data_IF_711099519477
#
_entry.id   IF_711099519477
#
_cell.length_a   1.000
_cell.length_b   1.000
_cell.length_c   1.000
_cell.angle_alpha   90.00
_cell.angle_beta   90.00
_cell.angle_gamma   90.00
#
_symmetry.space_group_name_H-M   'P 1'
#
loop_
_entity.id
_entity.type
_entity.pdbx_description
1 polymer ?
#
# COMPACT_ATOMS: atom_id res chain seq x y z
N UNK A 1 -1.82 -24.34 -2.17
CA UNK A 1 -1.63 -23.57 -0.71
C UNK A 1 -3.44 -23.25 -0.65
N UNK A 2 -2.82 -24.34 0.66
CA UNK A 2 -4.32 -23.95 1.97
C UNK A 2 -4.78 -22.68 2.16
N UNK A 3 -6.34 -22.00 1.91
CA UNK A 3 -6.48 -20.96 2.60
C UNK A 3 -7.13 -20.90 3.33
N UNK A 4 -6.40 -20.16 4.35
CA UNK A 4 -7.16 -19.91 6.09
C UNK A 4 -8.19 -18.85 5.71
N UNK A 5 -9.16 -18.59 6.51
CA UNK A 5 -9.80 -17.88 6.82
C UNK A 5 -9.07 -16.96 7.54
N UNK A 6 -8.58 -15.37 7.26
CA UNK A 6 -8.24 -14.41 8.11
C UNK A 6 -9.16 -13.52 8.02
N UNK A 7 -10.08 -13.38 9.26
CA UNK A 7 -10.90 -12.03 9.12
C UNK A 7 -10.41 -11.01 9.37
N UNK A 8 -10.53 -9.73 8.84
CA UNK A 8 -9.99 -8.59 9.33
C UNK A 8 -10.35 -8.39 10.82
N UNK A 9 -9.03 -7.92 11.73
CA UNK A 9 -9.41 -7.62 13.15
C UNK A 9 -9.99 -6.12 12.70
N UNK A 10 -10.79 -5.46 14.30
CA UNK A 10 -11.25 -4.09 14.36
C UNK A 10 -10.03 -2.89 14.15
N UNK A 11 -8.60 -3.28 14.05
CA UNK A 11 -7.71 -2.50 13.35
C UNK A 11 -7.98 -2.20 12.14
N UNK A 12 -7.94 -3.08 11.54
CA UNK A 12 -7.38 -3.52 9.98
C UNK A 12 -8.78 -2.72 9.54
N UNK A 13 -10.07 -2.86 9.86
CA UNK A 13 -11.05 -2.67 9.66
C UNK A 13 -11.44 -0.74 9.89
N UNK A 14 -10.91 -0.32 11.00
CA UNK A 14 -10.80 0.95 11.14
C UNK A 14 -9.77 1.80 9.89
N UNK A 15 -8.74 0.93 9.72
CA UNK A 15 -7.79 1.28 8.57
C UNK A 15 -8.61 1.79 7.53
N UNK A 16 -9.18 0.63 7.07
CA UNK A 16 -10.22 0.32 5.72
C UNK A 16 -11.24 2.04 5.58
N UNK A 17 -12.10 1.92 6.91
CA UNK A 17 -12.90 3.12 6.75
C UNK A 17 -12.32 4.12 6.39
N UNK A 18 -11.64 4.70 6.77
CA UNK A 18 -10.26 6.42 7.25
C UNK A 18 -9.98 6.26 5.72
N UNK A 19 -9.82 5.64 5.23
CA UNK A 19 -9.46 5.62 3.78
C UNK A 19 -10.20 5.23 2.61
N UNK A 20 -11.63 4.99 2.95
CA UNK A 20 -13.23 5.64 2.68
C UNK A 20 -13.08 6.65 2.48
N UNK A 21 -13.00 6.67 4.33
CA UNK A 21 -13.41 8.49 4.25
C UNK A 21 -12.82 9.88 3.63
N UNK A 22 -11.43 9.54 3.69
CA UNK A 22 -9.79 10.33 2.87
C UNK A 22 -10.70 10.07 1.08
N UNK A 23 -10.94 9.25 0.61
CA UNK A 23 -10.98 8.86 -0.69
C UNK A 23 -12.40 10.12 -0.47
N UNK A 24 -13.51 9.26 -0.35
CA UNK A 24 -15.05 10.40 -0.52
C UNK A 24 -15.01 11.91 -0.23
N UNK A 25 -13.81 12.20 0.86
CA UNK A 25 -13.89 13.83 1.56
C UNK A 25 -13.06 14.33 0.05
N UNK A 26 -11.80 13.80 -0.48
CA UNK A 26 -11.14 14.55 -1.73
C UNK A 26 -12.07 13.86 -2.61
N UNK A 27 -12.86 13.09 -3.09
CA UNK A 27 -14.06 12.98 -4.01
C UNK A 27 -15.23 14.56 -3.91
N UNK A 28 -15.64 14.93 -2.79
CA UNK A 28 -15.84 16.03 -2.74
C UNK A 28 -17.86 15.41 -2.30
N UNK A 29 -17.48 14.10 -2.19
CA UNK A 29 -18.86 12.97 -1.56
C UNK A 29 -19.39 13.03 -0.39
N UNK A 30 -18.33 13.79 0.86
CA UNK A 30 -18.54 14.35 1.85
C UNK A 30 -18.14 15.72 2.11
N UNK A 31 -19.70 16.39 2.59
CA UNK A 31 -19.67 18.10 2.89
C UNK A 31 -18.53 18.26 4.10
N UNK A 32 -18.31 17.43 4.77
CA UNK A 32 -17.78 17.95 6.10
C UNK A 32 -16.24 16.82 6.12
N UNK A 33 -15.93 17.72 6.45
CA UNK A 33 -14.31 16.82 6.80
C UNK A 33 -14.59 16.12 8.30
N UNK A 34 -14.10 14.37 7.85
CA UNK A 34 -14.47 13.44 9.04
C UNK A 34 -12.82 13.87 10.16
N UNK A 35 -13.17 13.74 11.06
CA UNK A 35 -11.97 14.09 12.90
C UNK A 35 -10.99 13.12 12.59
N UNK A 36 -11.00 12.68 11.70
CA UNK A 36 -10.08 11.11 11.27
C UNK A 36 -8.80 12.18 10.74
N UNK A 37 -9.08 13.08 9.45
CA UNK A 37 -8.30 13.87 8.96
C UNK A 37 -7.88 14.95 9.24
N UNK A 38 -8.75 15.49 10.43
CA UNK A 38 -8.25 16.61 11.01
C UNK A 38 -7.22 16.92 11.58
N UNK A 39 -5.79 16.40 11.81
CA UNK A 39 -4.58 16.87 11.92
C UNK A 39 -4.14 17.42 10.85
N UNK A 40 -4.58 16.84 9.63
CA UNK A 40 -4.04 17.31 8.12
C UNK A 40 -5.09 18.13 7.49
N UNK A 41 -5.72 19.11 8.36
CA UNK A 41 -6.97 19.33 7.38
C UNK A 41 -6.27 20.50 6.11
N UNK A 42 -5.52 21.47 6.31
CA UNK A 42 -4.85 21.86 5.14
C UNK A 42 -4.55 21.08 4.14
N UNK A 43 -3.90 19.94 4.50
CA UNK A 43 -3.71 18.80 3.34
C UNK A 43 -4.69 18.68 2.61
N UNK A 44 -5.83 18.10 2.98
CA UNK A 44 -7.08 17.32 2.29
C UNK A 44 -7.70 17.97 1.95
N UNK A 45 -8.09 19.58 2.52
CA UNK A 45 -8.74 20.32 1.63
C UNK A 45 -7.67 20.90 0.57
N UNK A 46 -6.76 21.12 0.66
CA UNK A 46 -5.87 21.38 -0.81
C UNK A 46 -5.97 19.95 -1.76
N UNK A 47 -6.01 18.97 -1.66
CA UNK A 47 -6.35 17.67 -2.39
C UNK A 47 -7.53 17.92 -2.59
N UNK A 48 -8.62 17.98 -1.78
CA UNK A 48 -10.07 18.33 -2.54
C UNK A 48 -10.27 18.91 -3.83
N UNK A 49 -9.16 20.53 -3.24
CA UNK A 49 -9.32 21.72 -4.12
C UNK A 49 -8.92 21.26 -5.73
N UNK A 50 -7.75 20.65 -5.36
CA UNK A 50 -6.70 19.80 -6.73
C UNK A 50 -7.71 18.68 -7.59
N UNK A 51 -8.09 18.12 -6.64
CA UNK A 51 -9.15 17.13 -7.20
C UNK A 51 -10.18 17.30 -8.35
N UNK A 52 -10.80 18.48 -7.80
CA UNK A 52 -12.05 19.23 -8.65
C UNK A 52 -10.98 19.84 -9.96
N UNK A 53 -10.09 20.00 -9.74
CA UNK A 53 -9.21 20.55 -10.76
C UNK A 53 -8.58 19.55 -12.49
N UNK A 54 -9.39 18.17 -11.83
CA UNK A 54 -8.47 16.77 -11.79
C UNK A 54 -7.05 16.74 -12.13
N UNK A 55 -6.62 16.84 -11.11
CA UNK A 55 -5.01 16.73 -10.89
C UNK A 55 -4.81 15.64 -9.59
N UNK A 56 -5.80 15.15 -9.21
CA UNK A 56 -5.74 14.18 -8.21
C UNK A 56 -6.00 12.68 -8.87
N UNK A 57 -5.88 11.67 -8.84
CA UNK A 57 -5.88 10.39 -8.41
C UNK A 57 -6.11 9.59 -7.36
N UNK A 58 -7.02 9.54 -6.81
CA UNK A 58 -7.70 8.67 -5.47
C UNK A 58 -8.23 7.29 -5.87
N UNK A 59 -7.55 6.51 -4.76
CA UNK A 59 -7.50 4.94 -4.53
C UNK A 59 -7.80 4.67 -5.94
N UNK A 60 -6.70 4.62 -6.68
CA UNK A 60 -6.36 3.71 -8.18
C UNK A 60 -5.79 2.65 -7.86
N UNK A 61 -6.22 1.68 -8.82
CA UNK A 61 -6.12 0.41 -8.48
C UNK A 61 -4.89 -0.10 -10.01
N UNK A 62 -4.00 -0.13 -10.15
CA UNK A 62 -3.12 -0.18 -10.98
C UNK A 62 -2.68 -2.01 -11.22
N UNK A 63 -2.67 -2.32 -12.38
CA UNK A 63 -2.35 -3.32 -12.44
C UNK A 63 -1.04 -3.56 -13.66
N UNK A 64 -0.01 -4.88 -13.19
CA UNK A 64 0.98 -4.97 -14.32
C UNK A 64 1.06 -6.46 -14.60
N UNK A 65 1.46 -6.40 -15.89
CA UNK A 65 2.11 -7.74 -16.46
C UNK A 65 3.25 -8.38 -15.51
N UNK A 66 4.17 -9.54 -15.82
CA UNK A 66 5.37 -9.60 -15.73
C UNK A 66 6.56 -8.57 -16.12
N UNK A 67 5.99 -8.39 -17.88
CA UNK A 67 6.92 -7.24 -18.12
C UNK A 67 6.94 -5.79 -18.04
N UNK A 68 5.85 -5.45 -16.68
CA UNK A 68 5.61 -4.10 -16.16
C UNK A 68 4.93 -3.48 -17.10
N UNK A 69 4.48 -3.94 -18.28
CA UNK A 69 3.01 -3.69 -19.06
C UNK A 69 1.73 -2.96 -18.26
N UNK A 70 1.33 -2.37 -18.36
CA UNK A 70 -0.33 -1.71 -17.60
C UNK A 70 -0.85 -2.48 -18.39
N UNK A 71 -1.91 -3.14 -17.27
CA UNK A 71 -2.97 -3.97 -17.83
C UNK A 71 -4.37 -4.00 -16.88
N UNK A 72 -5.15 -4.73 -17.33
CA UNK A 72 -6.16 -4.66 -16.24
C UNK A 72 -6.38 -5.08 -15.15
N UNK A 73 -7.39 -4.75 -13.77
CA UNK A 73 -7.18 -5.51 -12.43
C UNK A 73 -7.38 -7.09 -12.14
N UNK A 74 -8.33 -7.17 -13.18
CA UNK A 74 -8.52 -9.04 -13.46
C UNK A 74 -8.35 -9.89 -14.11
N UNK A 75 -7.49 -9.27 -15.34
CA UNK A 75 -6.54 -9.64 -16.03
C UNK A 75 -6.04 -10.79 -15.99
N UNK A 76 -5.78 -11.57 -17.28
CA UNK A 76 -5.32 -13.25 -16.67
C UNK A 76 -3.75 -12.73 -17.08
N UNK A 77 -3.13 -11.58 -17.41
CA UNK A 77 -1.51 -11.79 -17.38
C UNK A 77 -1.36 -11.10 -16.29
N UNK A 78 -2.44 -10.14 -15.24
CA UNK A 78 -2.01 -9.35 -14.02
C UNK A 78 -1.15 -10.19 -13.10
N UNK A 79 0.07 -9.82 -12.92
CA UNK A 79 1.14 -10.26 -12.32
C UNK A 79 1.39 -9.39 -10.45
N UNK A 80 0.86 -8.37 -11.10
CA UNK A 80 1.19 -7.47 -9.95
C UNK A 80 0.14 -6.49 -9.87
N UNK A 81 -0.32 -6.11 -8.50
CA UNK A 81 -1.42 -5.08 -8.19
C UNK A 81 -0.79 -4.39 -7.07
N UNK A 82 -0.95 -3.14 -7.42
CA UNK A 82 -0.94 -1.71 -6.74
C UNK A 82 -1.85 -0.79 -6.48
N UNK A 83 -2.24 -0.38 -5.53
CA UNK A 83 -3.18 0.05 -4.92
C UNK A 83 -3.01 1.79 -4.27
N UNK A 84 -2.98 2.84 -4.61
CA UNK A 84 -2.72 3.83 -4.12
C UNK A 84 -3.60 4.71 -3.53
N UNK A 85 -3.33 5.23 -2.59
CA UNK A 85 -4.49 5.93 -1.63
C UNK A 85 -4.76 7.66 -2.60
N UNK A 86 -3.85 7.78 -2.44
CA UNK A 86 -3.86 9.36 -3.73
C UNK A 86 -2.17 9.98 -4.31
N UNK A 87 -2.59 10.28 -5.57
CA UNK A 87 -1.38 10.30 -6.94
C UNK A 87 -1.49 12.13 -7.20
N UNK A 88 -0.93 13.04 -6.60
CA UNK A 88 -0.92 14.37 -6.62
C UNK A 88 0.00 14.80 -8.33
N UNK A 89 -0.45 14.73 -8.90
CA UNK A 89 0.25 15.75 -10.51
C UNK A 89 0.97 17.11 -10.55
N UNK A 90 1.67 17.33 -10.10
CA UNK A 90 1.97 18.97 -9.18
C UNK A 90 2.49 19.15 -11.00
N UNK A 91 3.49 18.48 -12.30
CA UNK A 91 3.20 19.20 -13.39
C UNK A 91 3.18 17.45 -14.43
N UNK A 92 3.49 18.13 -15.44
CA UNK A 92 3.97 17.01 -16.19
C UNK A 92 4.81 15.86 -16.02
N UNK A 93 6.41 16.33 -15.45
CA UNK A 93 7.19 15.67 -14.80
C UNK A 93 7.43 15.29 -13.54
N UNK A 94 6.50 15.95 -12.63
CA UNK A 94 6.33 15.71 -11.15
C UNK A 94 5.18 15.40 -10.20
N UNK A 95 4.95 14.51 -9.07
CA UNK A 95 3.60 13.98 -8.40
C UNK A 95 4.06 13.93 -7.14
N UNK A 96 3.34 14.00 -6.29
CA UNK A 96 3.13 13.59 -5.03
C UNK A 96 2.30 12.51 -4.48
N UNK A 97 3.06 10.93 -4.74
CA UNK A 97 2.31 9.94 -3.59
C UNK A 97 2.25 10.12 -2.40
N UNK A 98 0.55 10.08 -1.79
CA UNK A 98 0.27 9.96 -0.69
C UNK A 98 -0.05 8.27 0.08
N UNK A 99 0.38 7.82 0.84
CA UNK A 99 0.24 6.95 1.51
C UNK A 99 -0.29 7.17 3.07
N UNK A 100 -1.78 6.72 3.37
CA UNK A 100 -2.29 6.53 4.24
C UNK A 100 -2.15 6.39 5.69
N UNK A 101 -1.58 6.28 6.72
CA UNK A 101 -1.65 5.63 7.98
C UNK A 101 -1.86 5.05 9.10
N UNK A 102 -2.41 4.48 9.51
CA UNK A 102 -3.25 4.33 10.99
C UNK A 102 -2.99 3.49 11.54
N UNK A 103 -2.64 3.88 12.92
CA UNK A 103 -1.96 3.17 13.87
C UNK A 103 -0.50 3.54 14.24
N UNK A 104 0.52 2.60 14.58
CA UNK A 104 1.46 2.69 14.74
C UNK A 104 2.51 2.95 13.74
N UNK A 105 3.47 4.03 13.86
CA UNK A 105 4.39 4.33 13.30
C UNK A 105 5.37 3.54 13.33
N UNK A 106 5.68 3.60 14.64
CA UNK A 106 6.85 3.13 15.50
C UNK A 106 7.57 1.31 15.27
N UNK A 107 8.81 0.92 14.53
CA UNK A 107 8.74 -0.59 14.04
C UNK A 107 8.32 -0.63 12.96
N UNK A 108 7.53 -0.13 11.90
CA UNK A 108 6.91 -0.18 10.84
C UNK A 108 7.80 0.43 9.50
N UNK A 109 8.56 1.72 10.28
CA UNK A 109 9.48 2.29 9.15
C UNK A 109 9.69 2.03 7.77
N UNK A 110 10.77 0.50 8.25
CA UNK A 110 11.40 0.37 7.11
C UNK A 110 10.10 -0.58 6.12
N UNK A 111 9.08 -1.02 6.35
CA UNK A 111 8.03 -1.82 5.84
C UNK A 111 7.46 -0.63 5.16
N UNK A 112 7.02 0.47 5.75
CA UNK A 112 6.16 1.46 5.09
C UNK A 112 7.39 1.99 3.77
N UNK A 113 8.56 2.40 4.28
CA UNK A 113 9.89 2.81 3.37
C UNK A 113 9.96 2.04 2.03
N UNK A 114 9.56 0.60 2.52
CA UNK A 114 9.75 -0.29 1.09
C UNK A 114 8.28 -0.27 0.37
N UNK A 115 7.20 -0.14 1.16
CA UNK A 115 5.89 0.21 0.24
C UNK A 115 6.24 1.25 -0.59
N UNK A 116 6.22 2.62 -0.12
CA UNK A 116 7.10 3.66 -0.94
C UNK A 116 6.88 3.61 -1.75
N UNK A 117 8.33 2.98 -1.85
CA UNK A 117 9.18 3.02 -3.05
C UNK A 117 8.32 2.24 -4.03
N UNK A 118 7.90 0.86 -3.88
CA UNK A 118 7.02 0.22 -4.54
C UNK A 118 6.69 0.92 -5.27
N UNK A 119 5.53 2.02 -4.70
CA UNK A 119 4.72 2.86 -4.91
C UNK A 119 5.45 3.71 -6.56
N UNK A 120 6.23 4.25 -5.67
CA UNK A 120 7.20 5.53 -6.95
C UNK A 120 7.47 4.17 -7.59
N UNK A 121 8.20 3.40 -7.91
CA UNK A 121 8.47 2.63 -8.91
C UNK A 121 7.63 2.14 -9.89
N UNK A 122 6.12 1.93 -9.32
CA UNK A 122 5.06 1.80 -9.95
C UNK A 122 3.99 3.24 -11.01
N UNK A 123 4.68 4.23 -10.17
CA UNK A 123 4.64 5.50 -10.48
C UNK A 123 5.03 5.48 -12.00
N UNK A 124 6.58 5.48 -11.59
CA UNK A 124 7.69 5.88 -12.57
C UNK A 124 7.38 4.49 -14.37
N UNK A 125 6.87 3.89 -13.59
CA UNK A 125 6.51 2.43 -14.44
C UNK A 125 5.37 2.94 -15.78
N UNK A 126 4.85 3.49 -14.94
CA UNK A 126 3.35 4.14 -15.52
C UNK A 126 2.91 5.05 -15.95
N UNK A 127 3.70 6.63 -15.76
CA UNK A 127 3.72 7.45 -16.23
C UNK A 127 5.40 7.81 -17.00
N UNK A 128 5.88 7.53 -17.96
CA UNK A 128 6.80 7.10 -18.17
C UNK A 128 7.03 9.02 -18.18
N UNK A 129 6.88 10.06 -18.54
CA UNK A 129 7.36 11.60 -18.81
C UNK A 129 7.33 11.88 -17.09
N UNK A 130 7.52 11.32 -15.71
CA UNK A 130 7.43 11.67 -14.29
C UNK A 130 9.38 11.48 -14.21
N UNK A 131 9.64 12.85 -13.96
CA UNK A 131 11.21 12.42 -13.57
C UNK A 131 11.73 12.68 -11.81
N UNK A 132 10.38 13.05 -11.15
CA UNK A 132 10.62 13.46 -9.83
C UNK A 132 9.10 12.86 -9.07
N UNK A 133 9.47 11.83 -8.35
CA UNK A 133 8.28 11.91 -7.39
C UNK A 133 8.35 12.30 -5.30
N UNK A 134 7.78 13.11 -5.34
CA UNK A 134 7.60 12.91 -3.68
C UNK A 134 6.76 11.65 -3.09
N UNK A 135 7.18 10.64 -2.02
CA UNK A 135 5.98 9.97 -1.87
C UNK A 135 6.17 10.33 -0.20
N UNK A 136 4.96 10.79 -0.20
CA UNK A 136 4.51 11.46 1.80
C UNK A 136 4.39 10.47 2.52
N UNK A 137 4.30 9.42 3.32
CA UNK A 137 3.75 8.64 4.33
C UNK A 137 2.58 9.69 5.26
N UNK A 138 1.22 9.21 5.36
CA UNK A 138 0.60 10.26 6.05
C UNK A 138 -0.18 10.21 7.77
N UNK A 139 0.74 9.64 8.41
CA UNK A 139 0.45 8.75 9.93
C UNK A 139 -1.00 10.02 10.69
N UNK A 140 -1.87 9.68 10.11
CA UNK A 140 -3.19 10.40 10.29
C UNK A 140 -3.65 10.36 11.95
N UNK A 141 -3.27 8.99 12.58
CA UNK A 141 -3.71 9.31 14.25
C UNK A 141 -2.38 9.91 14.82
N UNK A 142 -1.63 9.85 13.93
CA UNK A 142 0.15 10.91 14.80
C UNK A 142 0.13 12.12 14.68
N UNK A 143 -0.82 12.87 13.46
CA UNK A 143 -0.20 14.49 13.13
C UNK A 143 1.61 14.12 12.70
N UNK A 144 2.35 13.41 12.01
CA UNK A 144 3.06 12.67 11.39
C UNK A 144 2.95 12.90 10.11
N UNK A 145 3.89 13.45 9.26
CA UNK A 145 4.13 12.95 7.66
C UNK A 145 5.89 12.74 7.72
N UNK A 146 5.98 11.26 7.02
CA UNK A 146 7.43 11.32 6.82
C UNK A 146 7.12 11.39 4.96
N UNK A 147 8.33 12.23 4.87
CA UNK A 147 8.79 11.98 3.24
C UNK A 147 9.95 11.97 3.07
N UNK A 148 9.80 11.19 1.67
CA UNK A 148 10.98 11.40 0.66
C UNK A 148 11.09 11.24 -0.92
N UNK A 149 12.63 11.66 -1.19
CA UNK A 149 12.07 12.32 -2.71
C UNK A 149 12.99 11.32 -3.63
N UNK A 150 12.96 11.24 -4.81
CA UNK A 150 13.24 10.14 -5.83
C UNK A 150 13.29 10.85 -7.15
N UNK A 151 14.20 11.00 -7.78
CA UNK A 151 14.33 11.38 -9.02
C UNK A 151 14.24 9.75 -9.58
N UNK A 152 13.75 9.69 -11.08
CA UNK A 152 13.52 8.40 -11.58
C UNK A 152 14.73 7.42 -11.57
N UNK A 153 15.95 7.83 -12.05
CA UNK A 153 16.87 7.39 -11.77
C UNK A 153 17.22 6.68 -10.27
N UNK A 154 17.22 7.31 -9.44
CA UNK A 154 17.55 7.20 -8.20
C UNK A 154 16.56 5.43 -7.56
N UNK A 155 14.94 5.72 -7.74
CA UNK A 155 14.11 4.43 -7.63
C UNK A 155 14.08 3.66 -8.83
N UNK A 156 14.39 3.90 -9.82
CA UNK A 156 15.07 2.80 -10.59
C UNK A 156 15.72 1.34 -10.37
N UNK A 157 16.75 2.27 -9.42
CA UNK A 157 18.27 1.48 -9.58
C UNK A 157 17.77 0.65 -8.07
N UNK A 158 16.55 0.29 -7.61
CA UNK A 158 16.02 -0.87 -6.96
C UNK A 158 14.75 -1.65 -7.55
N UNK A 159 14.40 -1.47 -8.97
CA UNK A 159 13.29 -1.86 -9.70
C UNK A 159 13.98 -3.63 -10.26
N UNK A 160 14.96 -4.08 -10.18
CA UNK A 160 15.70 -5.21 -10.39
C UNK A 160 15.14 -6.08 -8.94
N UNK A 161 15.22 -5.27 -7.80
CA UNK A 161 15.38 -5.95 -6.32
C UNK A 161 13.65 -6.40 -6.60
N UNK A 162 13.18 -5.38 -6.28
CA UNK A 162 11.38 -6.07 -6.63
C UNK A 162 11.11 -6.52 -7.63
N UNK A 163 11.62 -6.48 -8.96
CA UNK A 163 10.83 -7.60 -9.90
C UNK A 163 11.66 -8.89 -9.70
N UNK A 164 12.97 -9.21 -8.70
CA UNK A 164 13.16 -10.64 -8.65
C UNK A 164 12.54 -11.16 -7.16
N UNK A 165 12.17 -10.47 -6.26
CA UNK A 165 11.28 -10.79 -5.08
C UNK A 165 10.41 -11.21 -5.85
N UNK A 166 9.08 -10.26 -6.43
CA UNK A 166 8.08 -10.51 -7.18
C UNK A 166 8.22 -12.07 -7.88
N UNK A 167 9.29 -12.20 -8.88
CA UNK A 167 9.61 -13.82 -9.19
C UNK A 167 9.76 -14.64 -8.69
N UNK A 168 10.36 -14.58 -7.43
CA UNK A 168 10.53 -15.55 -6.43
C UNK A 168 9.19 -16.03 -6.12
N UNK A 169 8.30 -14.97 -5.61
CA UNK A 169 7.60 -15.04 -4.40
C UNK A 169 6.03 -15.74 -6.09
N UNK A 170 5.82 -15.37 -7.22
CA UNK A 170 5.00 -16.14 -8.03
C UNK A 170 5.30 -17.27 -8.82
N UNK A 171 6.82 -17.68 -8.70
CA UNK A 171 7.45 -19.04 -9.17
C UNK A 171 7.91 -20.12 -8.50
N UNK A 172 7.92 -19.75 -6.91
CA UNK A 172 8.24 -20.70 -5.99
C UNK A 172 7.06 -21.71 -6.10
N UNK A 173 7.61 -22.84 -5.88
CA UNK A 173 6.92 -24.85 -5.99
C UNK A 173 7.24 -24.44 -4.22
N UNK A 174 8.04 -24.54 -3.40
CA UNK A 174 7.89 -24.59 -2.43
C UNK A 174 8.03 -22.95 -1.39
N UNK A 175 7.11 -23.49 -0.29
CA UNK A 175 7.22 -22.08 0.56
C UNK A 175 7.17 -23.07 2.44
N UNK A 176 8.70 -22.72 2.56
CA UNK A 176 9.16 -23.25 3.33
C UNK A 176 8.81 -22.00 4.68
N UNK A 177 8.36 -22.65 5.86
CA UNK A 177 7.94 -21.80 7.09
C UNK A 177 9.17 -21.32 7.50
N UNK A 178 9.16 -19.77 7.66
CA UNK A 178 9.80 -19.21 9.03
C UNK A 178 9.20 -18.73 9.83
N UNK A 179 8.93 -19.98 10.94
CA UNK A 179 8.79 -19.55 12.23
C UNK A 179 9.65 -18.91 13.07
N UNK A 180 8.77 -17.41 13.57
CA UNK A 180 9.42 -16.84 14.89
C UNK A 180 8.12 -16.43 15.22
N UNK A 181 8.80 -15.97 16.94
CA UNK A 181 7.49 -15.27 17.52
C UNK A 181 6.57 -14.04 17.35
N UNK A 182 7.54 -13.58 16.00
CA UNK A 182 6.64 -11.98 15.35
C UNK A 182 5.50 -12.53 14.75
N UNK A 183 6.20 -13.38 13.48
CA UNK A 183 5.67 -13.95 12.89
C UNK A 183 3.98 -15.07 12.73
N UNK A 184 4.37 -15.72 13.49
CA UNK A 184 3.72 -16.46 13.99
C UNK A 184 2.75 -16.50 15.47
N UNK A 185 2.62 -15.46 15.68
CA UNK A 185 1.54 -14.47 16.67
C UNK A 185 0.48 -14.03 15.59
N UNK A 186 0.74 -13.82 14.38
CA UNK A 186 0.14 -13.01 13.33
C UNK A 186 -0.73 -14.05 12.37
N UNK A 187 -0.02 -15.25 12.19
CA UNK A 187 -0.56 -15.88 11.11
C UNK A 187 -1.79 -16.99 11.39
N UNK A 188 -2.25 -16.64 10.37
CA UNK A 188 -3.74 -17.48 10.28
C UNK A 188 -3.53 -18.83 10.27
N UNK A 189 -2.38 -19.92 9.53
CA UNK A 189 -1.95 -20.58 9.96
C UNK A 189 -1.39 -21.56 11.17
N UNK A 190 -1.04 -20.27 11.76
CA UNK A 190 -0.67 -20.71 13.49
C UNK A 190 -1.94 -20.84 14.41
N UNK A 191 -3.02 -20.73 13.80
CA UNK A 191 -4.14 -20.43 15.12
C UNK A 191 -4.98 -21.36 14.61
N UNK A 192 -6.09 -22.05 15.14
CA UNK A 192 -7.26 -23.32 15.40
C UNK A 192 -8.01 -22.27 14.52
N UNK A 193 -8.47 -22.87 13.52
CA UNK A 193 -9.65 -22.77 12.26
C UNK A 193 -10.83 -22.85 12.93
N UNK A 194 -11.77 -22.45 12.65
CA UNK A 194 -13.21 -23.29 12.73
C UNK A 194 -13.43 -24.57 12.25
N UNK A 195 -13.80 -26.12 12.99
CA UNK A 195 -13.92 -27.07 12.12
C UNK A 195 -12.83 -27.94 12.30
N UNK A 196 -11.74 -27.36 12.93
CA UNK A 196 -10.22 -28.01 13.33
C UNK A 196 -9.89 -28.26 14.66
N UNK A 197 -9.38 -29.05 15.22
CA UNK A 197 -9.06 -29.44 16.22
C UNK A 197 -7.94 -28.78 17.12
N UNK A 198 -6.81 -28.81 15.64
CA UNK A 198 -5.29 -28.45 15.78
C UNK A 198 -5.15 -27.06 14.76
N UNK A 199 -4.13 -26.53 15.09
CA UNK A 199 -3.67 -25.50 13.83
C UNK A 199 -3.02 -26.16 12.42
N UNK A 200 -3.44 -25.61 11.75
CA UNK A 200 -2.94 -26.10 10.30
C UNK A 200 -1.46 -26.08 9.92
N UNK A 201 -1.01 -25.34 10.92
CA UNK A 201 0.70 -25.57 11.03
C UNK A 201 1.43 -26.24 11.92
N UNK A 202 1.94 -26.83 11.45
CA UNK A 202 2.81 -27.97 12.36
C UNK A 202 4.38 -27.35 12.63
N UNK A 203 4.75 -26.12 12.52
CA UNK A 203 5.53 -25.75 12.48
C UNK A 203 6.15 -24.54 13.39
N UNK A 204 4.91 -23.95 14.24
CA UNK A 204 4.34 -22.69 14.72
C UNK A 204 5.52 -22.35 16.09
N UNK A 205 5.78 -21.52 16.48
CA UNK A 205 6.81 -20.83 17.22
C UNK A 205 6.67 -21.26 18.73
N UNK A 206 7.29 -21.95 19.80
CA UNK A 206 6.78 -22.02 20.99
C UNK A 206 5.77 -23.39 20.94
N UNK A 207 5.57 -24.19 20.13
CA UNK A 207 4.68 -25.60 20.66
C UNK A 207 5.85 -26.50 20.97
#
# INVERSE_FOLDING_TARGET
VEKCPDPSGPAAQRGTEIHDMAEAYIRGDLAEMPKELGKFTDLFEGLRARFAQGHIHVEEDWAFTRDWDTTGWVEKDTWLRVKLDAMDRQSDTSAIVYDWKTGRKYGNEIKHGQQALLYVISAFVRYPDLEFIESSMVYLDKGEMMTSNYSRDQAMLFFDRYNLRFNIATTALEFNPTPNASSCKWCPHGKVQEGREVPACGWRYGV
#
